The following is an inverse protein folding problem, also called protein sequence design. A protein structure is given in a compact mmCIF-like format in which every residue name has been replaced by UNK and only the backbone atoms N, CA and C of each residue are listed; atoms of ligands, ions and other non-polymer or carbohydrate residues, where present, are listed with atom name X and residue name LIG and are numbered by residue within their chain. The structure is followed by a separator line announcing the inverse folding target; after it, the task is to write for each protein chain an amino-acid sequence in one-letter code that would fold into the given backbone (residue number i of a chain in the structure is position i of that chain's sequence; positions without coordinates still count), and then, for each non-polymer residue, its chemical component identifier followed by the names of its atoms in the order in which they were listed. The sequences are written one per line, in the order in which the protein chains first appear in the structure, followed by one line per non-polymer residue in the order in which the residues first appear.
data_IF_863605226068
#
_entry.id   IF_863605226068
#
_cell.length_a   1.000
_cell.length_b   1.000
_cell.length_c   1.000
_cell.angle_alpha   90.00
_cell.angle_beta   90.00
_cell.angle_gamma   90.00
#
_symmetry.space_group_name_H-M   'P 1'
#
loop_
_entity.id
_entity.type
_entity.pdbx_description
1 polymer ?
2 water ?
#
# COMPACT_ATOMS: atom_id res chain seq x y z
N UNK A 1 -17.85 11.52 5.57
CA UNK A 1 -16.61 10.76 5.26
C UNK A 1 -16.71 9.35 5.80
N UNK A 2 -16.08 8.41 5.11
CA UNK A 2 -16.03 7.02 5.52
C UNK A 2 -14.80 6.36 4.92
N UNK A 3 -14.15 5.54 5.74
CA UNK A 3 -13.03 4.75 5.27
C UNK A 3 -12.91 3.48 6.08
N UNK A 4 -12.17 2.53 5.51
CA UNK A 4 -11.78 1.32 6.22
C UNK A 4 -10.27 1.29 6.29
N UNK A 5 -9.75 0.96 7.47
CA UNK A 5 -8.32 0.78 7.68
C UNK A 5 -8.11 -0.68 8.10
N UNK A 6 -7.13 -1.33 7.50
CA UNK A 6 -6.87 -2.74 7.79
C UNK A 6 -5.41 -3.05 7.57
N UNK A 7 -4.92 -4.11 8.21
CA UNK A 7 -3.56 -4.53 7.95
C UNK A 7 -3.47 -5.95 7.41
N UNK A 8 -2.34 -6.23 6.78
CA UNK A 8 -2.12 -7.48 6.06
C UNK A 8 -0.66 -7.88 6.25
N UNK A 9 -0.43 -9.04 6.86
CA UNK A 9 0.92 -9.59 6.96
C UNK A 9 1.18 -10.46 5.74
N UNK A 10 2.24 -10.15 5.01
CA UNK A 10 2.54 -10.80 3.74
C UNK A 10 3.97 -11.29 3.73
N UNK A 11 4.19 -12.42 3.08
CA UNK A 11 5.53 -12.94 2.85
C UNK A 11 5.75 -13.00 1.35
N UNK A 12 6.80 -12.34 0.89
CA UNK A 12 7.13 -12.31 -0.53
C UNK A 12 7.52 -13.69 -1.05
N UNK A 13 7.29 -13.89 -2.34
CA UNK A 13 7.88 -15.01 -3.07
C UNK A 13 8.76 -14.45 -4.20
N UNK A 14 9.05 -15.24 -5.23
CA UNK A 14 9.88 -14.77 -6.36
C UNK A 14 9.38 -13.49 -7.00
N UNK A 15 8.07 -13.28 -6.97
CA UNK A 15 7.48 -12.10 -7.57
C UNK A 15 7.37 -10.93 -6.59
N UNK A 16 8.00 -11.05 -5.42
CA UNK A 16 7.88 -10.03 -4.38
C UNK A 16 6.52 -10.12 -3.72
N UNK A 17 5.94 -8.96 -3.40
CA UNK A 17 4.57 -8.92 -2.89
C UNK A 17 3.57 -9.07 -4.03
N UNK A 18 3.89 -8.46 -5.16
CA UNK A 18 3.04 -8.49 -6.34
C UNK A 18 2.10 -7.31 -6.48
N UNK A 19 2.53 -6.15 -6.00
CA UNK A 19 1.77 -4.93 -6.18
C UNK A 19 2.61 -3.84 -6.81
N UNK A 20 1.97 -3.06 -7.67
CA UNK A 20 2.52 -1.83 -8.18
C UNK A 20 1.82 -0.70 -7.44
N UNK A 21 2.62 0.21 -6.91
CA UNK A 21 2.15 1.29 -6.06
C UNK A 21 2.64 2.62 -6.63
N UNK A 22 1.83 3.67 -6.53
CA UNK A 22 2.20 4.96 -7.10
C UNK A 22 1.56 6.11 -6.35
N UNK A 23 2.26 7.25 -6.39
CA UNK A 23 1.74 8.51 -5.92
C UNK A 23 2.23 9.63 -6.81
N UNK A 24 1.56 10.78 -6.76
CA UNK A 24 1.99 11.93 -7.53
C UNK A 24 3.37 12.39 -7.07
N UNK A 25 4.26 12.68 -8.02
CA UNK A 25 5.53 13.32 -7.69
C UNK A 25 5.72 14.53 -8.60
N UNK A 26 6.44 15.52 -8.09
CA UNK A 26 6.68 16.75 -8.83
C UNK A 26 6.82 17.94 -7.91
N UNK A 27 6.87 19.13 -8.50
CA UNK A 27 7.07 20.37 -7.75
C UNK A 27 5.76 20.87 -7.16
N UNK A 32 -5.03 16.53 -1.01
CA UNK A 32 -4.43 15.34 -0.41
C UNK A 32 -3.31 14.75 -1.27
N UNK A 33 -2.57 13.81 -0.70
CA UNK A 33 -1.42 13.20 -1.36
C UNK A 33 -1.52 11.66 -1.21
N UNK A 34 -0.40 10.95 -1.04
CA UNK A 34 -0.42 9.51 -0.71
C UNK A 34 0.04 8.58 -1.81
N UNK A 35 0.36 7.34 -1.43
CA UNK A 35 0.69 6.28 -2.38
C UNK A 35 -0.38 5.20 -2.34
N UNK A 36 -0.74 4.70 -3.53
CA UNK A 36 -1.92 3.86 -3.72
C UNK A 36 -1.59 2.64 -4.57
N UNK A 37 -2.32 1.56 -4.33
CA UNK A 37 -2.20 0.36 -5.14
C UNK A 37 -2.75 0.62 -6.54
N UNK A 38 -1.92 0.37 -7.55
CA UNK A 38 -2.27 0.60 -8.95
C UNK A 38 -2.65 -0.69 -9.67
N UNK A 39 -1.99 -1.78 -9.30
CA UNK A 39 -2.25 -3.08 -9.91
C UNK A 39 -1.72 -4.18 -9.02
N UNK A 40 -2.24 -5.38 -9.23
CA UNK A 40 -1.91 -6.56 -8.46
C UNK A 40 -1.56 -7.66 -9.46
N UNK A 41 -0.40 -8.27 -9.29
CA UNK A 41 0.07 -9.28 -10.22
C UNK A 41 -0.64 -10.61 -10.01
N UNK A 42 -0.94 -11.29 -11.12
CA UNK A 42 -1.60 -12.58 -11.08
C UNK A 42 -0.75 -13.60 -10.32
N UNK A 43 -1.41 -14.39 -9.47
CA UNK A 43 -0.78 -15.45 -8.68
C UNK A 43 0.22 -14.96 -7.62
N UNK A 44 0.17 -13.68 -7.29
CA UNK A 44 1.10 -13.10 -6.32
C UNK A 44 0.64 -13.36 -4.89
N UNK A 45 1.54 -13.11 -3.95
CA UNK A 45 1.21 -13.18 -2.53
C UNK A 45 0.04 -12.26 -2.19
N UNK A 46 0.04 -11.05 -2.74
CA UNK A 46 -1.06 -10.12 -2.49
C UNK A 46 -2.38 -10.64 -3.08
N UNK A 47 -2.34 -11.15 -4.32
CA UNK A 47 -3.56 -11.71 -4.92
C UNK A 47 -4.06 -12.91 -4.12
N UNK A 48 -3.15 -13.80 -3.73
CA UNK A 48 -3.53 -14.99 -2.98
C UNK A 48 -4.20 -14.61 -1.66
N UNK A 49 -3.64 -13.62 -0.97
CA UNK A 49 -4.22 -13.15 0.28
C UNK A 49 -5.63 -12.60 0.05
N UNK A 50 -5.80 -11.82 -1.01
CA UNK A 50 -7.12 -11.41 -1.47
C UNK A 50 -7.71 -10.13 -0.90
N UNK A 51 -7.11 -9.60 0.17
CA UNK A 51 -7.69 -8.44 0.85
C UNK A 51 -7.41 -7.11 0.16
N UNK A 52 -6.19 -6.92 -0.32
CA UNK A 52 -5.79 -5.64 -0.90
C UNK A 52 -6.44 -5.45 -2.27
N UNK A 53 -6.84 -4.21 -2.55
CA UNK A 53 -7.51 -3.85 -3.79
C UNK A 53 -6.87 -2.62 -4.42
N UNK A 54 -7.03 -2.51 -5.73
CA UNK A 54 -6.63 -1.30 -6.44
C UNK A 54 -7.35 -0.10 -5.82
N UNK A 55 -6.61 0.98 -5.59
CA UNK A 55 -7.14 2.19 -5.00
C UNK A 55 -6.94 2.31 -3.50
N UNK A 56 -6.50 1.23 -2.86
CA UNK A 56 -6.16 1.28 -1.44
C UNK A 56 -4.91 2.13 -1.24
N UNK A 57 -4.92 2.97 -0.21
CA UNK A 57 -3.75 3.76 0.16
C UNK A 57 -2.88 2.96 1.12
N UNK A 58 -1.57 2.92 0.89
CA UNK A 58 -0.66 2.32 1.87
C UNK A 58 -0.28 3.41 2.88
N UNK A 59 -0.68 3.22 4.13
CA UNK A 59 -0.46 4.24 5.16
C UNK A 59 0.60 3.88 6.21
N UNK A 60 0.99 2.61 6.28
CA UNK A 60 2.09 2.20 7.17
C UNK A 60 2.75 0.94 6.63
N UNK A 61 4.05 0.82 6.90
CA UNK A 61 4.83 -0.36 6.53
C UNK A 61 5.71 -0.71 7.73
N UNK A 62 5.58 -1.93 8.24
CA UNK A 62 6.50 -2.44 9.27
C UNK A 62 6.65 -1.50 10.47
N UNK A 63 5.54 -0.94 10.94
CA UNK A 63 5.56 -0.03 12.09
C UNK A 63 5.87 1.43 11.77
N UNK A 64 6.12 1.74 10.51
CA UNK A 64 6.44 3.10 10.09
C UNK A 64 5.20 3.71 9.45
N UNK A 65 4.63 4.73 10.10
CA UNK A 65 3.52 5.49 9.53
C UNK A 65 4.04 6.38 8.41
N UNK A 66 3.39 6.31 7.26
CA UNK A 66 3.84 7.01 6.06
C UNK A 66 3.12 8.31 5.79
N UNK A 67 2.08 8.62 6.55
CA UNK A 67 1.15 9.67 6.11
C UNK A 67 1.74 11.09 6.09
N UNK A 68 2.81 11.32 6.85
CA UNK A 68 3.53 12.61 6.79
C UNK A 68 4.69 12.67 5.79
N UNK A 69 4.93 11.58 5.08
CA UNK A 69 6.08 11.46 4.19
C UNK A 69 5.78 12.05 2.82
N UNK A 70 6.82 12.40 2.07
CA UNK A 70 6.63 12.67 0.64
C UNK A 70 6.30 11.34 -0.03
N UNK A 71 5.65 11.40 -1.18
CA UNK A 71 5.26 10.17 -1.85
C UNK A 71 6.48 9.33 -2.23
N UNK A 72 7.55 9.98 -2.69
CA UNK A 72 8.76 9.23 -3.04
C UNK A 72 9.42 8.62 -1.79
N UNK A 73 9.40 9.34 -0.68
CA UNK A 73 9.90 8.80 0.59
C UNK A 73 9.13 7.53 0.97
N UNK A 74 7.81 7.57 0.81
CA UNK A 74 6.97 6.41 1.10
C UNK A 74 7.26 5.25 0.14
N UNK A 75 7.40 5.56 -1.15
CA UNK A 75 7.77 4.56 -2.14
C UNK A 75 9.07 3.87 -1.73
N UNK A 76 10.05 4.64 -1.28
CA UNK A 76 11.34 4.08 -0.92
C UNK A 76 11.27 3.16 0.31
N UNK A 77 10.39 3.45 1.26
CA UNK A 77 10.17 2.52 2.37
C UNK A 77 9.73 1.16 1.83
N UNK A 78 8.77 1.16 0.91
CA UNK A 78 8.29 -0.10 0.32
C UNK A 78 9.40 -0.82 -0.45
N UNK A 79 10.21 -0.06 -1.18
CA UNK A 79 11.25 -0.65 -2.02
C UNK A 79 12.32 -1.35 -1.20
N UNK A 80 12.52 -0.90 0.03
CA UNK A 80 13.62 -1.38 0.85
C UNK A 80 13.17 -2.40 1.92
N UNK A 81 11.97 -2.94 1.77
CA UNK A 81 11.44 -3.94 2.69
C UNK A 81 12.15 -5.28 2.54
N UNK A 82 12.10 -6.07 3.62
CA UNK A 82 12.57 -7.46 3.61
C UNK A 82 11.48 -8.40 3.12
N UNK A 83 11.63 -9.69 3.39
CA UNK A 83 10.72 -10.68 2.82
C UNK A 83 9.32 -10.67 3.43
N UNK A 84 9.25 -10.42 4.73
CA UNK A 84 7.96 -10.38 5.42
C UNK A 84 7.64 -8.93 5.75
N UNK A 85 6.43 -8.52 5.40
CA UNK A 85 6.01 -7.13 5.47
C UNK A 85 4.63 -7.04 6.13
N UNK A 86 4.47 -6.12 7.08
CA UNK A 86 3.14 -5.77 7.58
C UNK A 86 2.73 -4.45 6.93
N UNK A 87 1.69 -4.51 6.11
CA UNK A 87 1.15 -3.31 5.47
C UNK A 87 -0.11 -2.89 6.18
N UNK A 88 -0.26 -1.59 6.41
CA UNK A 88 -1.53 -1.02 6.83
C UNK A 88 -2.05 -0.18 5.68
N UNK A 89 -3.32 -0.40 5.35
CA UNK A 89 -3.96 0.26 4.22
C UNK A 89 -5.21 0.99 4.65
N UNK A 90 -5.56 2.02 3.89
CA UNK A 90 -6.79 2.76 4.07
C UNK A 90 -7.54 2.78 2.74
N UNK A 91 -8.83 2.53 2.82
CA UNK A 91 -9.71 2.45 1.67
C UNK A 91 -10.84 3.44 1.92
N UNK A 92 -10.94 4.48 1.10
CA UNK A 92 -11.96 5.52 1.29
C UNK A 92 -13.23 5.22 0.50
N UNK A 93 -14.36 5.20 1.20
CA UNK A 93 -15.65 4.94 0.58
C UNK A 93 -16.55 6.15 0.45
N UNK A 94 -16.32 7.17 1.26
CA UNK A 94 -17.08 8.41 1.18
C UNK A 94 -16.16 9.57 1.44
N UNK A 95 -16.27 10.61 0.61
CA UNK A 95 -15.45 11.81 0.76
C UNK A 95 -16.27 13.04 0.43
N UNK A 96 -15.88 14.17 1.02
CA UNK A 96 -16.47 15.46 0.69
C UNK A 96 -15.43 16.25 -0.08
N UNK A 97 -15.80 16.65 -1.30
CA UNK A 97 -14.89 17.36 -2.19
C UNK A 97 -15.48 18.68 -2.67
#
# INVERSE_FOLDING_TARGET
SMSETFDVELTKNVQGLGITIAGYIGDKKLEPSGIFVKSITKSSAVEHDGRIQIGDQIIAVDGTNLQGFTNQQAVEVLRHTGQTVLLTLMRRGETSV
#
